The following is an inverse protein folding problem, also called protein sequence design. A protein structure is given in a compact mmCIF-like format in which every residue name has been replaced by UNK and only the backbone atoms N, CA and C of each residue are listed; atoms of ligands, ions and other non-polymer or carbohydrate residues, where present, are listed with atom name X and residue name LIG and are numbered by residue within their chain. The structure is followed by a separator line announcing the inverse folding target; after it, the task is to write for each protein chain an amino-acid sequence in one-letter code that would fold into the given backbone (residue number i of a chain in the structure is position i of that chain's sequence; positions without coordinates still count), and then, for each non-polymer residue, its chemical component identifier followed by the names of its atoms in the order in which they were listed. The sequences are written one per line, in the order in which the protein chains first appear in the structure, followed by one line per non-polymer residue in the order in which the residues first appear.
data_IF_947703053280
#
_entry.id   IF_947703053280
#
_cell.length_a   1.000
_cell.length_b   1.000
_cell.length_c   1.000
_cell.angle_alpha   90.00
_cell.angle_beta   90.00
_cell.angle_gamma   90.00
#
_symmetry.space_group_name_H-M   'P 1'
#
loop_
_entity.id
_entity.type
_entity.pdbx_description
1 polymer ?
#
# COMPACT_ATOMS: atom_id res chain seq x y z
N UNK A 1 27.18 -1.02 -1.54
CA UNK A 1 27.17 -1.88 -0.30
C UNK A 1 25.14 -2.56 -0.50
N UNK A 2 24.73 -1.53 -1.00
CA UNK A 2 22.78 -1.40 -1.70
C UNK A 2 22.55 -2.68 -2.32
N UNK A 3 23.30 -2.73 -3.79
CA UNK A 3 22.69 -4.13 -4.48
C UNK A 3 23.15 -5.51 -3.55
N UNK A 4 23.79 -5.79 -2.80
CA UNK A 4 23.59 -7.20 -1.90
C UNK A 4 22.72 -7.24 -1.03
N UNK A 5 22.62 -6.37 -0.67
CA UNK A 5 21.64 -6.24 0.57
C UNK A 5 19.87 -6.45 -0.06
N UNK A 6 19.55 -5.56 -1.06
CA UNK A 6 18.84 -5.92 -2.14
C UNK A 6 18.32 -7.35 -2.91
N UNK A 7 19.29 -8.19 -3.34
CA UNK A 7 19.24 -9.38 -3.39
C UNK A 7 18.87 -10.33 -2.24
N UNK A 8 19.32 -10.14 -0.95
CA UNK A 8 18.95 -10.86 -0.28
C UNK A 8 17.59 -10.60 0.32
N UNK A 9 17.10 -9.62 0.47
CA UNK A 9 16.21 -8.96 0.62
C UNK A 9 14.86 -9.56 -0.44
N UNK A 10 15.17 -9.89 -1.61
CA UNK A 10 14.42 -9.89 -2.83
C UNK A 10 14.05 -11.95 -2.61
N UNK A 11 14.73 -12.35 -2.07
CA UNK A 11 14.72 -13.52 -2.47
C UNK A 11 13.78 -14.31 -1.14
N UNK A 12 13.63 -13.64 0.00
CA UNK A 12 12.53 -13.50 1.07
C UNK A 12 11.69 -12.93 0.88
N UNK A 13 11.34 -11.78 0.37
CA UNK A 13 10.59 -11.22 -0.04
C UNK A 13 9.39 -12.19 -0.77
N UNK A 14 9.68 -12.37 -1.95
CA UNK A 14 9.50 -13.63 -2.64
C UNK A 14 8.65 -14.92 -2.24
N UNK A 15 10.28 -15.57 -1.26
CA UNK A 15 9.46 -16.33 -0.33
C UNK A 15 8.37 -16.14 0.64
N UNK A 16 7.73 -15.26 1.09
CA UNK A 16 6.99 -15.17 1.54
C UNK A 16 5.39 -15.08 0.98
N UNK A 17 5.22 -15.54 -0.92
CA UNK A 17 4.57 -15.27 -1.65
C UNK A 17 3.64 -16.71 -1.91
N UNK A 18 2.61 -17.34 -1.72
CA UNK A 18 1.42 -18.41 -1.78
C UNK A 18 0.68 -18.61 -3.10
N UNK A 19 0.90 -19.62 -3.54
CA UNK A 19 0.03 -19.91 -4.78
C UNK A 19 0.30 -19.63 -6.15
N UNK A 20 1.05 -18.16 -6.13
CA UNK A 20 1.63 -17.52 -7.40
C UNK A 20 3.20 -17.59 -7.48
N UNK A 21 3.45 -17.40 -8.52
CA UNK A 21 5.10 -17.32 -8.52
C UNK A 21 5.38 -15.97 -8.91
N UNK A 22 5.93 -14.96 -8.26
CA UNK A 22 6.35 -13.84 -8.89
C UNK A 22 7.92 -13.14 -9.43
N UNK A 23 7.16 -13.07 -10.99
CA UNK A 23 8.40 -12.88 -11.68
C UNK A 23 9.70 -11.99 -11.03
N UNK A 24 10.85 -12.49 -11.03
CA UNK A 24 11.76 -11.98 -10.15
C UNK A 24 12.39 -11.24 -11.25
N UNK A 25 12.58 -9.76 -9.80
CA UNK A 25 13.45 -8.98 -9.88
C UNK A 25 14.28 -8.36 -11.34
N UNK A 26 15.45 -9.58 -11.73
CA UNK A 26 16.45 -10.03 -12.64
C UNK A 26 15.84 -10.17 -13.83
N UNK A 27 14.10 -10.50 -13.77
CA UNK A 27 13.93 -10.88 -15.41
C UNK A 27 12.64 -10.04 -14.97
N UNK A 28 12.41 -9.24 -14.36
CA UNK A 28 11.51 -8.21 -14.79
C UNK A 28 11.43 -7.01 -15.84
N UNK A 29 10.74 -7.27 -17.17
CA UNK A 29 11.08 -6.38 -18.09
C UNK A 29 9.74 -6.17 -19.08
N UNK A 30 9.51 -5.25 -19.66
CA UNK A 30 8.20 -4.68 -19.85
C UNK A 30 7.67 -3.98 -18.84
N UNK A 31 6.25 -4.11 -18.52
CA UNK A 31 5.55 -3.53 -18.05
C UNK A 31 5.94 -3.73 -16.25
N UNK A 32 6.19 -4.82 -16.18
CA UNK A 32 6.83 -5.60 -14.95
C UNK A 32 8.17 -4.69 -14.21
N UNK A 33 8.98 -4.91 -14.99
CA UNK A 33 9.90 -3.84 -15.04
C UNK A 33 9.60 -2.10 -14.85
N UNK A 34 8.98 -1.84 -15.60
CA UNK A 34 8.79 -0.19 -15.19
C UNK A 34 8.08 -0.31 -14.37
N UNK A 35 7.07 -0.55 -13.87
CA UNK A 35 6.12 -1.32 -12.24
C UNK A 35 7.18 -1.28 -10.98
N UNK A 36 7.72 -2.46 -11.30
CA UNK A 36 9.14 -2.47 -10.15
C UNK A 36 9.78 -1.21 -10.18
N UNK A 37 10.34 -0.50 -10.62
CA UNK A 37 11.03 0.77 -10.71
C UNK A 37 10.43 1.76 -10.23
N UNK A 38 9.09 2.18 -10.53
CA UNK A 38 8.87 3.06 -9.91
C UNK A 38 7.92 2.59 -8.60
N UNK A 39 7.98 1.60 -7.90
CA UNK A 39 7.85 0.85 -6.89
C UNK A 39 8.68 0.99 -5.81
N UNK A 40 9.94 0.32 -6.42
CA UNK A 40 11.74 0.90 -5.74
C UNK A 40 11.96 2.32 -5.28
N UNK A 41 11.36 3.32 -6.58
CA UNK A 41 11.97 4.55 -5.98
C UNK A 41 10.71 5.03 -5.42
N UNK A 42 9.99 5.31 -5.12
CA UNK A 42 8.50 5.58 -4.67
C UNK A 42 7.96 5.35 -3.04
N UNK A 43 8.21 3.73 -3.10
CA UNK A 43 7.65 3.06 -2.04
C UNK A 43 8.93 2.48 -1.46
N UNK A 44 10.43 3.22 -1.80
CA UNK A 44 11.59 2.37 -1.09
C UNK A 44 11.79 1.48 -1.03
N UNK A 45 10.97 0.41 -1.34
CA UNK A 45 11.64 -1.19 -1.57
C UNK A 45 10.27 -1.88 -1.79
N UNK A 46 11.24 -2.76 -2.43
CA UNK A 46 10.68 -4.10 -3.32
C UNK A 46 9.13 -4.59 -2.20
N UNK A 47 7.43 -4.40 -2.85
CA UNK A 47 6.73 -4.64 -1.91
C UNK A 47 6.11 -5.98 -1.68
N UNK A 48 5.78 -7.12 -1.11
CA UNK A 48 5.35 -8.18 -1.60
C UNK A 48 3.48 -8.17 -1.98
N UNK A 49 2.90 -7.23 -1.14
CA UNK A 49 1.55 -7.10 -1.52
C UNK A 49 1.42 -6.33 -2.63
N UNK A 50 2.62 -6.26 -3.55
CA UNK A 50 2.72 -5.61 -5.11
C UNK A 50 2.98 -6.36 -5.93
N UNK A 51 4.44 -6.78 -5.63
CA UNK A 51 5.10 -7.78 -6.64
C UNK A 51 4.37 -9.15 -6.54
N UNK A 52 3.35 -9.61 -5.89
CA UNK A 52 2.21 -10.74 -5.98
C UNK A 52 1.98 -10.67 -7.35
N UNK A 53 1.10 -9.79 -7.66
CA UNK A 53 0.63 -9.99 -9.19
C UNK A 53 1.59 -9.82 -10.40
N UNK A 54 2.99 -9.79 -10.12
CA UNK A 54 3.61 -9.76 -11.71
C UNK A 54 3.59 -11.48 -13.00
N UNK A 55 3.01 -12.25 -12.41
CA UNK A 55 2.17 -12.73 -13.23
C UNK A 55 1.24 -12.26 -14.33
N UNK A 56 0.51 -11.48 -14.01
CA UNK A 56 -0.56 -10.65 -14.76
C UNK A 56 0.10 -9.57 -14.39
N UNK A 57 0.53 -9.14 -15.63
CA UNK A 57 1.07 -7.35 -15.86
C UNK A 57 0.41 -6.05 -15.57
N UNK A 58 -0.89 -6.07 -15.93
CA UNK A 58 -1.89 -5.32 -16.17
C UNK A 58 -2.76 -5.40 -15.01
N UNK A 59 -2.82 -6.60 -14.41
CA UNK A 59 -2.99 -6.68 -12.60
C UNK A 59 -2.20 -5.78 -11.97
N UNK A 60 -1.05 -6.17 -11.92
CA UNK A 60 0.20 -5.38 -11.07
C UNK A 60 -0.06 -4.24 -11.49
N UNK A 61 -0.16 -3.49 -12.31
CA UNK A 61 0.23 -2.25 -13.00
C UNK A 61 -0.64 -1.39 -12.24
N UNK A 62 -2.23 -2.09 -12.19
CA UNK A 62 -3.94 -1.65 -11.93
C UNK A 62 -3.20 -1.49 -10.22
N UNK A 63 -2.80 -2.61 -9.61
CA UNK A 63 -2.45 -2.56 -8.25
C UNK A 63 -1.56 -1.86 -7.57
N UNK A 64 -0.68 -1.23 -8.47
CA UNK A 64 0.41 -0.27 -8.12
C UNK A 64 -0.06 1.08 -8.33
N UNK A 65 -0.82 1.36 -9.22
CA UNK A 65 -1.50 2.71 -9.77
C UNK A 65 -2.25 2.92 -8.78
N UNK A 66 -3.37 2.05 -8.28
CA UNK A 66 -4.28 2.19 -7.15
C UNK A 66 -3.47 2.37 -5.97
N UNK A 67 -2.52 1.81 -5.20
CA UNK A 67 -1.54 2.31 -3.90
C UNK A 67 -0.92 3.65 -4.18
N UNK A 68 -0.18 3.65 -5.33
CA UNK A 68 0.65 4.99 -5.51
C UNK A 68 -0.01 6.15 -5.41
N UNK A 69 -1.37 6.63 -5.97
CA UNK A 69 -1.88 7.27 -6.62
C UNK A 69 -2.57 7.65 -4.87
N UNK A 70 -3.62 6.77 -4.47
CA UNK A 70 -4.10 6.68 -3.10
C UNK A 70 -3.16 7.21 -1.83
N UNK A 71 -2.29 6.27 -1.51
CA UNK A 71 -1.90 6.47 -0.15
C UNK A 71 -0.42 6.99 -0.69
N UNK A 72 0.43 7.10 -1.48
CA UNK A 72 1.93 7.93 -2.10
C UNK A 72 1.86 9.06 -2.45
N UNK A 73 1.09 9.29 -3.00
CA UNK A 73 0.76 10.36 -4.60
C UNK A 73 0.61 11.72 -3.14
N UNK A 74 1.29 13.14 -3.11
CA UNK A 74 0.43 14.09 -2.39
C UNK A 74 -0.90 14.40 -3.38
N UNK A 75 -1.63 15.33 -2.32
CA UNK A 75 -2.61 15.59 -2.56
C UNK A 75 -3.57 16.39 -1.11
N UNK A 76 -4.73 16.56 -0.91
CA UNK A 76 -5.17 17.48 0.01
C UNK A 76 -5.18 16.79 1.17
N UNK A 77 -5.14 15.60 1.53
CA UNK A 77 -5.01 14.32 2.33
C UNK A 77 -3.46 14.14 2.50
N UNK A 78 -3.31 14.96 3.81
CA UNK A 78 -1.57 14.50 4.25
C UNK A 78 -1.86 13.09 4.67
N UNK A 79 0.10 12.89 4.42
CA UNK A 79 0.40 11.04 3.74
C UNK A 79 -0.66 10.51 5.54
N UNK A 80 -0.26 11.02 6.74
CA UNK A 80 -0.79 10.57 8.30
C UNK A 80 -1.67 9.90 8.03
N UNK A 81 -3.43 10.98 7.29
CA UNK A 81 -3.94 10.34 7.49
C UNK A 81 -4.67 9.69 7.23
N UNK A 82 -4.15 9.22 5.36
CA UNK A 82 -3.62 8.40 4.17
C UNK A 82 -3.38 7.16 5.27
N UNK A 83 -1.93 7.17 5.78
CA UNK A 83 -1.91 5.85 6.55
C UNK A 83 -2.72 5.50 8.09
N UNK A 84 -3.77 6.39 8.76
CA UNK A 84 -4.18 5.93 10.01
C UNK A 84 -5.34 5.04 9.03
N UNK A 85 -6.16 5.53 8.04
CA UNK A 85 -7.23 4.85 6.88
C UNK A 85 -6.73 3.44 6.97
N UNK A 86 -5.34 3.33 6.16
CA UNK A 86 -5.12 1.97 6.03
C UNK A 86 -4.83 1.14 6.89
N UNK A 87 -4.20 1.50 8.07
CA UNK A 87 -4.07 1.11 9.26
C UNK A 87 -5.78 0.22 9.92
N UNK A 88 -6.55 1.42 9.42
CA UNK A 88 -7.73 1.46 10.62
C UNK A 88 -8.92 0.12 9.19
N UNK A 89 -8.69 0.35 8.45
CA UNK A 89 -9.30 -0.67 7.37
C UNK A 89 -8.45 -1.77 7.34
N UNK A 90 -7.14 -2.31 7.52
CA UNK A 90 -6.47 -3.57 7.26
C UNK A 90 -6.75 -4.40 8.82
N UNK A 91 -7.33 -3.34 10.02
CA UNK A 91 -7.37 -4.20 11.25
C UNK A 91 -9.07 -4.26 11.20
N UNK A 92 -9.89 -4.08 10.06
CA UNK A 92 -11.18 -4.16 10.41
C UNK A 92 -11.51 -5.24 9.45
N UNK A 93 -10.38 -5.36 8.48
CA UNK A 93 -9.91 -6.38 7.30
C UNK A 93 -9.15 -8.19 8.10
N UNK A 94 -8.67 -7.78 9.46
CA UNK A 94 -8.27 -8.79 9.85
C UNK A 94 -7.27 -9.55 9.12
N UNK A 95 -6.39 -7.90 8.33
CA UNK A 95 -5.02 -8.71 7.61
C UNK A 95 -3.84 -8.07 8.57
N UNK A 96 -2.84 -8.84 9.94
CA UNK A 96 -2.12 -8.28 10.37
C UNK A 96 -0.76 -7.98 9.59
N UNK A 97 -1.03 -8.33 8.74
CA UNK A 97 0.45 -8.13 7.76
C UNK A 97 0.68 -6.42 7.27
N UNK A 98 -0.87 -6.39 6.76
CA UNK A 98 -0.98 -4.52 6.58
C UNK A 98 -1.16 -3.90 7.88
N UNK A 99 -1.81 -4.12 8.82
CA UNK A 99 -1.67 -3.74 10.41
C UNK A 99 -0.40 -3.72 10.46
N UNK A 100 0.95 -4.89 10.30
CA UNK A 100 2.22 -3.95 11.42
C UNK A 100 2.67 -3.33 10.19
N UNK A 101 2.69 -2.82 8.98
CA UNK A 101 3.11 -2.18 8.00
C UNK A 101 2.86 -0.84 7.75
N UNK A 102 1.83 -0.43 8.37
CA UNK A 102 0.59 0.87 8.36
C UNK A 102 0.73 1.34 9.82
N UNK A 103 0.99 0.62 10.65
CA UNK A 103 1.01 1.22 11.61
C UNK A 103 2.84 1.71 11.73
N UNK A 104 3.75 0.45 11.71
CA UNK A 104 5.10 1.51 11.25
C UNK A 104 5.68 2.46 10.95
N UNK A 105 5.10 2.53 9.76
CA UNK A 105 4.84 3.73 8.81
C UNK A 105 4.30 4.82 9.67
N UNK A 106 3.31 4.66 10.28
CA UNK A 106 2.90 5.82 11.26
C UNK A 106 3.53 6.48 12.05
N UNK A 107 4.62 5.64 12.75
CA UNK A 107 5.37 5.78 13.90
C UNK A 107 6.39 6.73 13.37
N UNK A 108 7.00 6.72 12.20
CA UNK A 108 7.67 7.64 11.49
C UNK A 108 7.38 8.86 10.94
N UNK A 109 6.13 9.13 10.99
CA UNK A 109 5.62 10.09 10.75
C UNK A 109 5.18 10.86 11.87
N UNK A 110 4.99 12.36 11.66
CA UNK A 110 5.30 13.38 12.31
C UNK A 110 3.41 13.76 12.94
N UNK A 111 2.60 13.65 13.83
CA UNK A 111 1.17 14.13 13.89
C UNK A 111 0.37 12.78 14.09
N UNK A 112 1.41 11.54 13.96
CA UNK A 112 0.08 10.10 14.00
C UNK A 112 -0.49 9.96 15.20
N UNK A 113 -0.84 10.51 16.18
CA UNK A 113 -1.29 10.82 17.52
C UNK A 113 -2.27 11.98 17.49
N UNK A 114 -2.58 12.58 16.44
CA UNK A 114 -3.64 13.55 16.34
C UNK A 114 -4.82 13.20 16.59
N UNK A 115 -5.31 13.84 17.85
CA UNK A 115 -6.83 13.30 17.62
C UNK A 115 -7.96 13.48 17.36
N UNK A 116 -7.41 14.44 15.90
CA UNK A 116 -8.64 14.89 14.56
C UNK A 116 -8.54 13.80 14.25
N UNK A 117 -7.87 12.87 14.18
CA UNK A 117 -7.94 11.96 13.00
C UNK A 117 -8.73 10.40 13.60
N UNK A 118 -9.64 10.69 14.87
CA UNK A 118 -10.47 9.54 15.93
C UNK A 118 -11.44 9.42 14.70
N UNK A 119 -12.57 10.47 14.49
CA UNK A 119 -13.25 10.53 13.39
C UNK A 119 -13.76 9.81 12.33
N UNK A 120 -12.55 10.05 11.66
CA UNK A 120 -11.71 9.18 9.92
C UNK A 120 -11.23 7.87 10.50
N UNK A 121 -10.62 7.29 11.36
CA UNK A 121 -10.18 6.13 11.78
C UNK A 121 -11.41 4.90 12.30
N UNK A 122 -12.33 5.90 13.31
CA UNK A 122 -13.58 5.34 13.33
C UNK A 122 -14.81 4.26 12.31
N UNK A 123 -14.63 5.66 11.30
CA UNK A 123 -15.48 5.56 9.92
C UNK A 123 -14.54 4.19 9.18
N UNK A 124 -13.51 4.76 9.11
CA UNK A 124 -11.96 3.74 8.26
C UNK A 124 -12.42 1.80 9.20
N UNK A 125 -12.85 2.49 10.10
CA UNK A 125 -12.79 0.43 11.01
C UNK A 125 -14.27 0.01 10.98
N UNK A 126 -15.44 1.09 10.46
CA UNK A 126 -16.87 0.55 10.05
C UNK A 126 -16.50 0.04 8.93
N UNK A 127 -15.59 0.40 7.99
CA UNK A 127 -15.80 0.00 6.49
C UNK A 127 -15.84 -1.96 6.35
N UNK A 128 -15.15 -2.46 7.11
CA UNK A 128 -15.00 -3.95 7.03
C UNK A 128 -15.78 -4.17 7.76
N UNK A 129 -15.93 -5.91 7.58
CA UNK A 129 -16.98 -7.02 8.02
C UNK A 129 -18.28 -7.33 7.33
N UNK A 130 -18.62 -6.35 6.18
CA UNK A 130 -19.74 -6.75 5.30
C UNK A 130 -21.32 -6.07 5.96
N UNK A 131 -21.08 -5.10 6.95
CA UNK A 131 -22.01 -4.51 7.65
C UNK A 131 -22.22 -3.25 6.75
N UNK A 132 -22.86 -2.59 6.63
CA UNK A 132 -22.87 -1.14 6.20
C UNK A 132 -22.51 -0.24 6.95
N UNK A 133 -21.09 0.50 6.50
CA UNK A 133 -20.44 1.56 6.73
C UNK A 133 -21.15 2.57 7.41
N UNK A 134 -20.41 3.21 8.55
CA UNK A 134 -20.88 4.41 9.12
C UNK A 134 -21.14 5.32 8.02
N UNK A 135 -22.15 6.52 8.87
CA UNK A 135 -21.54 7.70 7.44
C UNK A 135 -20.65 8.36 7.58
N UNK A 136 -20.12 8.51 6.24
CA UNK A 136 -18.62 9.18 6.30
C UNK A 136 -18.76 10.75 7.25
N UNK A 137 -17.97 11.25 7.76
CA UNK A 137 -17.39 12.04 8.04
C UNK A 137 -18.03 13.40 7.56
N UNK A 138 -18.51 14.85 7.64
CA UNK A 138 -18.99 15.70 6.39
C UNK A 138 -18.26 16.29 5.66
N UNK A 139 -16.95 16.10 6.15
CA UNK A 139 -15.52 16.15 5.23
C UNK A 139 -14.94 15.77 4.69
N UNK A 140 -15.26 13.96 4.34
CA UNK A 140 -14.28 13.15 4.06
C UNK A 140 -13.68 13.71 2.86
N UNK A 141 -12.30 13.51 2.41
CA UNK A 141 -11.81 13.66 0.87
C UNK A 141 -11.50 12.57 0.48
N UNK A 142 -12.04 12.60 -0.70
CA UNK A 142 -12.34 11.45 -1.98
C UNK A 142 -11.09 10.41 -2.06
N UNK A 143 -9.62 11.29 -1.64
CA UNK A 143 -8.48 10.55 -1.30
C UNK A 143 -8.17 9.36 -0.53
N UNK A 144 -9.16 9.77 0.49
CA UNK A 144 -9.66 9.22 2.12
C UNK A 144 -9.88 7.88 1.94
N UNK A 145 -11.58 7.99 0.51
CA UNK A 145 -12.08 7.01 0.07
C UNK A 145 -11.21 6.19 -0.44
N UNK A 146 -10.25 6.15 -1.72
CA UNK A 146 -9.16 5.33 -2.64
C UNK A 146 -8.20 4.81 -1.56
N UNK A 147 -7.92 5.76 -0.51
CA UNK A 147 -7.44 4.57 0.25
C UNK A 147 -7.69 3.25 0.95
N UNK A 148 -9.39 3.64 1.35
CA UNK A 148 -9.69 2.60 2.00
C UNK A 148 -10.31 1.24 0.76
N UNK A 149 -10.68 2.03 -0.22
CA UNK A 149 -10.98 1.20 -1.17
C UNK A 149 -9.63 0.15 -1.98
N UNK A 150 -8.71 0.76 -2.01
CA UNK A 150 -7.15 0.25 -2.39
C UNK A 150 -6.89 -0.99 -1.35
N UNK A 151 -7.22 -0.82 0.05
CA UNK A 151 -6.74 -1.48 1.28
C UNK A 151 -7.68 -2.13 1.60
N UNK A 152 -9.03 -2.25 1.37
CA UNK A 152 -10.12 -3.58 1.13
C UNK A 152 -9.52 -4.59 0.08
N UNK A 153 -8.65 -3.83 -1.09
CA UNK A 153 -8.78 -4.49 -2.10
C UNK A 153 -7.27 -5.55 -1.96
N UNK A 154 -6.58 -4.55 -1.24
CA UNK A 154 -4.53 -5.34 -0.85
C UNK A 154 -4.82 -6.52 0.24
N UNK A 155 -5.65 -5.76 1.00
CA UNK A 155 -6.07 -6.92 2.53
C UNK A 155 -6.25 -8.01 2.20
N UNK A 156 -7.14 -8.10 1.16
CA UNK A 156 -7.75 -9.82 -0.39
C UNK A 156 -6.35 -9.88 -0.42
N UNK A 157 -5.71 -9.47 -0.97
CA UNK A 157 -4.31 -10.58 -1.99
C UNK A 157 -3.62 -10.75 -1.29
N UNK A 158 -3.19 -10.01 0.29
CA UNK A 158 -2.16 -10.22 1.24
C UNK A 158 -2.96 -11.44 2.16
N UNK A 159 -3.64 -11.47 2.54
CA UNK A 159 -4.55 -12.68 3.17
C UNK A 159 -4.69 -14.13 2.22
N UNK A 160 -5.21 -13.98 1.07
CA UNK A 160 -4.71 -15.08 0.35
C UNK A 160 -3.32 -15.64 -0.30
N UNK A 161 -2.49 -14.35 -0.35
CA UNK A 161 -1.48 -14.91 -1.13
C UNK A 161 0.00 -14.98 -0.15
N UNK A 162 -0.28 -14.20 0.50
CA UNK A 162 0.71 -13.71 1.79
C UNK A 162 0.62 -14.37 2.96
N UNK A 163 1.94 -14.22 4.12
CA UNK A 163 2.17 -14.81 5.38
C UNK A 163 1.39 -14.04 6.20
N UNK A 164 1.41 -13.82 7.86
CA UNK A 164 0.46 -13.11 8.56
C UNK A 164 1.39 -11.56 8.91
N UNK A 165 3.03 -11.88 8.47
CA UNK A 165 3.88 -10.74 9.02
C UNK A 165 4.85 -10.29 7.66
N UNK A 166 5.17 -9.01 7.79
CA UNK A 166 5.93 -8.03 6.84
C UNK A 166 7.55 -8.74 7.05
N UNK A 167 7.50 -9.22 8.44
CA UNK A 167 9.42 -9.27 8.91
C UNK A 167 9.27 -11.00 8.71
N UNK A 168 10.50 -11.45 8.19
CA UNK A 168 11.27 -12.57 7.83
C UNK A 168 10.37 -13.89 8.41
N UNK A 169 9.92 -15.06 8.23
CA UNK A 169 9.66 -16.24 9.50
C UNK A 169 10.92 -16.67 10.20
N UNK A 170 11.64 -16.59 10.34
CA UNK A 170 13.20 -16.29 10.84
C UNK A 170 13.57 -15.54 12.29
N UNK A 171 12.24 -14.55 12.43
CA UNK A 171 12.12 -13.43 13.32
C UNK A 171 11.73 -14.28 14.27
N UNK A 172 12.20 -14.06 15.64
CA UNK A 172 11.88 -14.81 16.77
C UNK A 172 10.56 -13.71 17.68
N UNK A 173 9.25 -14.62 18.08
CA UNK A 173 8.35 -13.86 17.63
C UNK A 173 8.31 -12.71 19.32
N UNK A 174 9.72 -12.86 20.16
CA UNK A 174 9.55 -11.76 21.22
C UNK A 174 10.30 -11.04 20.81
N UNK A 175 11.05 -10.67 19.45
CA UNK A 175 12.32 -9.66 18.74
C UNK A 175 11.20 -8.82 17.39
N UNK A 176 9.90 -9.46 17.16
CA UNK A 176 9.02 -8.67 16.26
C UNK A 176 8.61 -7.37 16.29
N UNK A 177 8.18 -6.63 17.64
CA UNK A 177 7.96 -5.53 18.02
C UNK A 177 8.85 -4.42 17.81
N UNK A 178 10.16 -5.12 18.29
CA UNK A 178 11.63 -4.11 17.73
C UNK A 178 12.04 -4.29 16.78
N UNK A 179 11.53 -5.70 16.08
CA UNK A 179 12.10 -5.54 14.70
C UNK A 179 11.33 -4.49 14.03
N UNK A 180 9.92 -4.31 13.87
CA UNK A 180 8.82 -3.23 13.34
C UNK A 180 9.15 -2.50 13.48
N UNK A 181 9.51 -1.94 14.91
CA UNK A 181 10.03 0.02 15.37
C UNK A 181 11.72 0.28 14.48
N UNK A 182 12.14 -0.94 14.10
CA UNK A 182 13.43 -0.58 13.42
C UNK A 182 12.87 -0.59 11.94
N UNK A 183 12.04 -1.51 11.54
CA UNK A 183 11.38 -1.30 9.91
C UNK A 183 10.67 0.56 9.86
N UNK A 184 9.73 0.57 10.69
CA UNK A 184 9.56 2.20 10.71
C UNK A 184 10.78 3.11 10.31
N UNK A 185 11.62 2.49 11.19
CA UNK A 185 12.91 4.11 11.11
C UNK A 185 13.63 4.00 9.83
N UNK A 186 13.27 2.77 9.22
CA UNK A 186 14.38 2.99 7.83
C UNK A 186 12.96 2.96 6.48
N UNK A 187 12.05 3.06 7.02
CA UNK A 187 10.65 3.35 5.85
C UNK A 187 10.53 5.18 6.13
N UNK A 188 11.33 5.52 7.12
CA UNK A 188 11.22 7.35 7.21
C UNK A 188 11.08 7.80 6.12
N UNK A 189 12.44 7.86 5.27
CA UNK A 189 12.61 9.22 4.53
C UNK A 189 11.25 8.63 3.25
N UNK A 190 11.09 7.66 3.17
CA UNK A 190 10.11 7.10 2.12
C UNK A 190 9.14 7.73 2.19
N UNK A 191 8.69 7.37 3.38
CA UNK A 191 6.98 7.69 3.68
C UNK A 191 6.93 8.97 4.44
N UNK A 192 7.97 10.05 4.45
CA UNK A 192 8.51 11.80 3.89
C UNK A 192 8.10 11.73 2.82
N UNK A 193 8.05 11.33 2.02
CA UNK A 193 8.53 12.07 0.82
C UNK A 193 7.28 12.56 -0.20
N UNK A 194 7.98 13.93 -1.03
CA UNK A 194 5.99 13.67 -1.73
C UNK A 194 6.12 13.31 -2.88
N UNK A 195 5.45 12.55 -3.39
CA UNK A 195 5.48 11.83 -4.69
C UNK A 195 4.56 12.87 -5.65
N UNK A 196 4.64 13.24 -6.64
CA UNK A 196 3.88 14.27 -7.91
C UNK A 196 2.86 12.98 -7.91
N UNK A 197 1.49 13.50 -8.21
CA UNK A 197 0.20 12.72 -8.67
C UNK A 197 0.43 12.65 -10.09
N UNK A 198 -0.19 11.25 -10.50
CA UNK A 198 -0.20 11.03 -11.90
C UNK A 198 1.21 10.44 -12.62
N UNK A 199 2.22 10.10 -12.06
CA UNK A 199 3.48 9.33 -13.02
C UNK A 199 2.74 7.95 -13.27
N UNK A 200 1.89 7.69 -12.59
CA UNK A 200 1.65 5.56 -12.85
C UNK A 200 0.48 5.76 -13.97
N UNK A 201 -0.12 6.95 -14.12
CA UNK A 201 -1.36 6.78 -15.00
C UNK A 201 -0.75 6.00 -16.45
N UNK A 202 0.26 6.57 -17.29
CA UNK A 202 0.94 6.25 -18.14
C UNK A 202 1.02 3.96 -18.22
N UNK A 203 0.93 3.85 -17.08
CA UNK A 203 0.78 2.55 -17.16
C UNK A 203 -0.09 1.37 -17.73
N UNK A 204 -1.09 1.73 -17.34
CA UNK A 204 -2.18 1.39 -18.27
C UNK A 204 -2.64 2.04 -19.51
N UNK A 205 -3.61 1.32 -20.03
CA UNK A 205 -3.33 1.88 -21.43
C UNK A 205 -4.62 2.98 -20.98
N UNK A 206 -4.79 4.15 -22.26
CA UNK A 206 -5.71 4.92 -22.17
C UNK A 206 -7.17 4.08 -22.81
N UNK A 207 -8.49 3.96 -21.89
CA UNK A 207 -9.63 3.80 -21.79
C UNK A 207 -10.25 4.53 -22.13
N UNK A 208 -11.84 4.60 -22.84
CA UNK A 208 -12.74 5.57 -22.52
C UNK A 208 -13.47 5.57 -21.41
N UNK A 209 -13.44 6.45 -21.09
CA UNK A 209 -14.64 6.65 -19.83
C UNK A 209 -16.29 6.25 -20.01
N UNK A 210 -16.73 4.87 -19.20
CA UNK A 210 -17.74 4.55 -19.21
C UNK A 210 -19.05 6.02 -19.14
N UNK A 211 -19.70 6.03 -18.98
CA UNK A 211 -21.06 7.21 -18.84
C UNK A 211 -20.90 7.09 -17.35
N UNK A 212 -21.08 6.48 -16.89
CA UNK A 212 -21.02 6.54 -14.87
C UNK A 212 -20.33 7.07 -14.51
N UNK A 213 -19.14 6.83 -15.61
CA UNK A 213 -17.77 8.18 -14.71
C UNK A 213 -17.28 8.87 -15.66
N UNK A 214 -18.23 9.12 -16.26
CA UNK A 214 -18.06 10.86 -16.95
C UNK A 214 -17.03 11.82 -16.26
N UNK A 215 -18.28 11.95 -14.86
CA UNK A 215 -17.26 12.56 -13.72
C UNK A 215 -15.91 12.49 -13.75
N UNK A 216 -14.95 11.44 -13.53
CA UNK A 216 -13.46 11.76 -14.07
C UNK A 216 -13.15 11.61 -15.25
N UNK A 217 -13.23 12.62 -16.01
CA UNK A 217 -13.05 13.13 -17.31
C UNK A 217 -12.02 14.72 -16.15
N UNK A 218 -11.10 14.98 -16.90
CA UNK A 218 -9.83 16.21 -16.49
C UNK A 218 -11.13 17.00 -16.94
N UNK A 219 -11.45 17.79 -16.62
CA UNK A 219 -11.91 19.26 -17.02
C UNK A 219 -10.57 19.84 -17.53
N UNK A 220 -10.74 20.49 -18.26
CA UNK A 220 -9.41 21.12 -18.92
C UNK A 220 -9.62 23.08 -18.62
#
# INVERSE_FOLDING_TARGET
MGRLLARVTERGVLAQVRHVSPVPPRAARGLVGRVYGQLVRDFGMAAPPVLLHSPAPEVLAAGWMMLRESLLSGGVAARVVKEVVATEVSAANACPYCVDVHRATLLGLRGHDDPRYAPVAAWARSTGGGRAATEPPPALDAELVAVAVTFHYLNRMVAVFLGDSPLPPEVPRRARGPALRVFGRLMRPAARRTIPPGESLPLLPAADLPPDLAWGRRVV
#
